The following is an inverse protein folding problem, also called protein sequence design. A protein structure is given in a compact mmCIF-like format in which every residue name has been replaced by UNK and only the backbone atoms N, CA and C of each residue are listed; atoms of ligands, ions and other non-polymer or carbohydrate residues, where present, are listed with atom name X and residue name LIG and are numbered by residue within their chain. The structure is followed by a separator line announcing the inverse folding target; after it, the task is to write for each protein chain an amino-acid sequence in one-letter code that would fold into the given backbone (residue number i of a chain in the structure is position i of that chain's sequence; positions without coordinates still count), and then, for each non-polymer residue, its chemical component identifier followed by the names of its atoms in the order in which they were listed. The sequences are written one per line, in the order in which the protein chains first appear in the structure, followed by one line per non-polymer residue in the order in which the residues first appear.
data_IF_402107117612
#
_entry.id   IF_402107117612
#
_cell.length_a   1.000
_cell.length_b   1.000
_cell.length_c   1.000
_cell.angle_alpha   90.00
_cell.angle_beta   90.00
_cell.angle_gamma   90.00
#
_symmetry.space_group_name_H-M   'P 1'
#
loop_
_entity.id
_entity.type
_entity.pdbx_description
1 polymer ?
#
# COMPACT_ATOMS: atom_id res chain seq x y z
N UNK A 1 9.73 -6.49 0.44
CA UNK A 1 9.40 -5.55 1.00
C UNK A 1 8.65 -5.07 2.31
N UNK A 2 7.41 -5.88 2.48
CA UNK A 2 7.20 -4.99 4.27
C UNK A 2 8.28 -5.45 5.21
N UNK A 3 8.61 -6.52 5.07
CA UNK A 3 10.10 -7.11 6.27
C UNK A 3 11.83 -5.81 5.75
N UNK A 4 11.39 -5.23 4.99
CA UNK A 4 12.52 -4.27 4.41
C UNK A 4 12.28 -3.30 5.14
N UNK A 5 10.96 -2.63 5.13
CA UNK A 5 10.60 -1.44 5.57
C UNK A 5 10.68 -1.51 7.25
N UNK A 6 10.54 -3.02 8.03
CA UNK A 6 10.56 -2.89 9.20
C UNK A 6 11.92 -3.06 9.72
N UNK A 7 12.71 -3.31 9.12
CA UNK A 7 14.06 -3.45 9.32
C UNK A 7 14.98 -1.91 9.16
N UNK A 8 14.23 -0.84 8.27
CA UNK A 8 14.78 0.05 7.65
C UNK A 8 14.02 0.92 9.52
N UNK A 9 12.64 0.49 9.76
CA UNK A 9 12.43 1.27 11.09
C UNK A 9 13.32 0.62 12.34
N UNK A 10 13.85 -0.36 12.19
CA UNK A 10 14.78 -0.67 13.06
C UNK A 10 16.32 -0.06 13.32
N UNK A 11 16.31 -0.22 11.91
CA UNK A 11 17.87 0.80 11.76
C UNK A 11 17.33 1.79 12.05
N UNK A 12 16.73 2.42 12.04
CA UNK A 12 15.75 4.09 12.31
C UNK A 12 15.78 4.43 13.62
N UNK A 13 15.70 3.37 14.41
CA UNK A 13 15.54 3.14 16.13
C UNK A 13 13.71 4.22 15.94
N UNK A 14 12.80 3.50 15.19
CA UNK A 14 11.57 3.88 14.88
C UNK A 14 10.33 3.15 15.52
N UNK A 15 9.79 3.24 16.94
CA UNK A 15 9.23 2.65 17.16
C UNK A 15 7.47 2.52 16.86
N UNK A 16 7.30 3.71 15.94
CA UNK A 16 5.83 3.79 14.88
C UNK A 16 6.10 4.73 14.05
N UNK A 17 5.11 4.53 12.64
CA UNK A 17 5.44 6.34 11.82
C UNK A 17 4.46 6.13 11.25
N UNK A 18 4.42 7.01 9.98
CA UNK A 18 3.27 7.10 9.49
C UNK A 18 3.74 6.97 7.51
N UNK A 19 2.57 5.95 7.34
CA UNK A 19 3.18 5.59 5.82
C UNK A 19 2.43 5.92 4.38
N UNK A 20 2.70 6.82 4.14
CA UNK A 20 2.56 7.35 2.34
C UNK A 20 2.52 6.98 1.20
N UNK A 21 1.70 5.90 0.75
CA UNK A 21 1.29 5.34 -0.63
C UNK A 21 1.27 5.89 -1.85
N UNK A 22 2.33 5.99 -2.49
CA UNK A 22 1.48 6.53 -3.80
C UNK A 22 1.88 5.56 -5.21
N UNK A 23 1.26 5.07 -6.09
CA UNK A 23 0.72 4.05 -7.43
C UNK A 23 1.33 2.78 -7.01
N UNK A 24 2.32 2.36 -7.29
CA UNK A 24 2.44 0.82 -6.91
C UNK A 24 3.43 0.75 -5.37
N UNK A 25 3.50 2.02 -4.85
CA UNK A 25 4.04 2.21 -3.12
C UNK A 25 2.96 1.50 -2.00
N UNK A 26 1.62 1.83 -2.97
CA UNK A 26 0.83 1.22 -2.04
C UNK A 26 0.53 0.08 -1.47
N UNK A 27 0.58 -0.68 -1.94
CA UNK A 27 0.91 -2.13 -1.93
C UNK A 27 1.80 -2.43 -0.39
N UNK A 28 2.87 -1.84 -0.81
CA UNK A 28 4.16 -1.92 0.22
C UNK A 28 3.56 -1.31 1.98
N UNK A 29 2.74 -0.04 1.71
CA UNK A 29 2.52 0.30 2.46
C UNK A 29 1.19 -0.62 3.34
N UNK A 30 0.43 -1.27 2.66
CA UNK A 30 -0.91 -1.77 3.31
C UNK A 30 -0.08 -3.09 3.70
N UNK A 31 0.66 -3.75 3.24
CA UNK A 31 0.85 -5.20 3.89
C UNK A 31 1.94 -4.79 5.47
N UNK A 32 2.54 -3.54 5.49
CA UNK A 32 3.56 -3.09 6.77
C UNK A 32 2.29 -2.80 7.57
N UNK A 33 0.99 -1.97 7.25
CA UNK A 33 -0.12 -1.89 7.92
C UNK A 33 -0.89 -2.77 8.47
N UNK A 34 -1.02 -3.73 7.53
CA UNK A 34 -1.59 -5.14 8.01
C UNK A 34 -0.97 -6.23 9.00
N UNK A 35 0.15 -6.33 8.79
CA UNK A 35 1.49 -7.26 9.18
C UNK A 35 1.96 -6.83 10.49
N UNK A 36 1.88 -5.21 10.47
CA UNK A 36 2.78 -4.29 11.87
C UNK A 36 1.76 -3.08 12.49
N UNK A 37 0.55 -3.42 12.53
CA UNK A 37 -0.33 -2.40 12.74
C UNK A 37 0.11 -1.77 14.40
N UNK A 38 0.98 -2.65 15.36
CA UNK A 38 1.50 -1.72 16.47
C UNK A 38 2.73 -1.19 15.98
N UNK A 39 3.18 -1.11 14.68
CA UNK A 39 4.09 -0.38 14.46
C UNK A 39 4.00 0.95 13.00
N UNK A 40 2.52 0.83 12.99
CA UNK A 40 1.90 1.63 12.03
C UNK A 40 1.39 2.80 12.73
N UNK A 41 1.55 4.50 12.75
CA UNK A 41 0.54 5.11 13.24
C UNK A 41 -0.65 5.61 12.95
N UNK A 42 -0.22 5.80 11.06
CA UNK A 42 -1.62 6.36 10.20
C UNK A 42 -1.05 5.92 8.97
N UNK A 43 -1.37 5.83 7.95
CA UNK A 43 -1.34 5.35 6.35
C UNK A 43 -2.26 6.36 5.67
N UNK A 44 -1.38 6.93 4.71
CA UNK A 44 -2.44 7.14 3.57
C UNK A 44 -2.02 6.72 2.30
N UNK A 45 -2.89 6.30 1.26
CA UNK A 45 -2.88 5.88 -0.13
C UNK A 45 -3.30 6.59 -0.91
N UNK A 46 -2.25 7.37 -1.76
CA UNK A 46 -2.41 8.11 -3.16
C UNK A 46 -2.24 7.42 -4.56
N UNK A 47 -3.34 7.58 -5.37
CA UNK A 47 -3.41 7.27 -6.99
C UNK A 47 -2.99 5.73 -6.37
N UNK A 48 -3.27 4.53 -6.16
CA UNK A 48 -2.73 3.59 -6.19
C UNK A 48 -3.73 2.48 -6.13
N UNK A 49 -3.30 1.25 -6.49
CA UNK A 49 -3.91 -0.07 -6.10
C UNK A 49 -3.58 -0.65 -4.90
N UNK A 50 -4.36 -0.29 -3.78
CA UNK A 50 -4.09 -1.08 -2.65
C UNK A 50 -4.55 -2.04 -2.60
N UNK A 51 -5.38 -2.63 -2.70
CA UNK A 51 -6.55 -4.11 -2.48
C UNK A 51 -7.03 -4.23 -3.83
N UNK A 52 -6.06 -5.26 -4.88
CA UNK A 52 -7.42 -5.69 -5.91
C UNK A 52 -7.95 -6.37 -6.08
N UNK A 53 -9.18 -5.69 -6.44
CA UNK A 53 -10.49 -6.74 -6.59
C UNK A 53 -10.03 -7.29 -7.58
N UNK A 54 -9.88 -8.93 -7.51
CA UNK A 54 -9.83 -9.94 -8.61
C UNK A 54 -10.47 -10.12 -9.45
N UNK A 55 -11.91 -10.17 -8.88
CA UNK A 55 -12.93 -10.63 -9.46
C UNK A 55 -13.86 -9.14 -10.90
N UNK A 56 -13.95 -8.32 -10.37
CA UNK A 56 -13.90 -6.79 -11.01
C UNK A 56 -12.78 -6.47 -11.73
N UNK A 57 -11.45 -6.90 -11.44
CA UNK A 57 -10.30 -6.92 -13.07
C UNK A 57 -10.84 -8.03 -13.79
N UNK A 58 -11.39 -8.87 -13.57
CA UNK A 58 -11.59 -9.93 -15.18
C UNK A 58 -12.71 -9.05 -15.93
N UNK A 59 -13.48 -8.09 -15.17
CA UNK A 59 -15.04 -7.64 -16.10
C UNK A 59 -13.70 -6.49 -16.85
N UNK A 60 -13.92 -6.36 -18.37
CA UNK A 60 -13.19 -4.93 -19.43
C UNK A 60 -14.23 -3.76 -19.02
N UNK A 61 -13.76 -3.51 -19.01
CA UNK A 61 -14.33 -1.64 -18.64
C UNK A 61 -14.81 -1.56 -20.23
N UNK A 62 -16.21 -1.09 -20.68
CA UNK A 62 -16.77 -0.29 -21.95
C UNK A 62 -15.70 0.35 -22.25
N UNK A 63 -15.62 0.18 -23.93
CA UNK A 63 -14.56 0.89 -24.92
C UNK A 63 -14.62 2.57 -24.15
N UNK A 64 -15.75 3.21 -24.11
CA UNK A 64 -16.03 4.16 -23.71
C UNK A 64 -15.08 4.71 -22.41
N UNK A 65 -14.42 4.37 -21.44
CA UNK A 65 -14.30 4.03 -19.90
C UNK A 65 -12.48 4.06 -20.56
N UNK A 66 -12.11 3.41 -21.31
CA UNK A 66 -10.81 3.15 -21.62
C UNK A 66 -10.15 4.39 -22.13
N UNK A 67 -10.84 4.87 -22.75
CA UNK A 67 -10.51 6.62 -23.41
C UNK A 67 -9.28 7.24 -23.22
N UNK A 68 -9.14 7.09 -21.55
CA UNK A 68 -8.25 8.27 -20.68
C UNK A 68 -7.47 9.29 -21.23
#
# INVERSE_FOLDING_TARGET
MALDIIALMEALHLDKAVFGGYDGGVRAADVVSVLGPKRVKAMVAVSGYGVDDLKANKEALPPAAEYG
#
